data_IF_389291531155
#
_entry.id   IF_389291531155
#
_cell.length_a   1.000
_cell.length_b   1.000
_cell.length_c   1.000
_cell.angle_alpha   90.00
_cell.angle_beta   90.00
_cell.angle_gamma   90.00
#
_symmetry.space_group_name_H-M   'P 1'
#
loop_
_entity.id
_entity.type
_entity.pdbx_description
1 polymer ?
#
# COMPACT_ATOMS: atom_id res chain seq x y z
N UNK A 1 -1.56 -15.41 -0.20
CA UNK A 1 -1.01 -14.28 0.87
C UNK A 1 -0.38 -14.53 2.24
N UNK A 2 1.11 -14.17 2.15
CA UNK A 2 1.64 -14.33 3.60
C UNK A 2 1.79 -13.18 4.55
N UNK A 3 1.27 -13.37 5.95
CA UNK A 3 1.22 -12.33 6.96
C UNK A 3 2.49 -11.95 6.91
N UNK A 4 2.91 -10.36 6.70
CA UNK A 4 3.85 -9.85 7.46
C UNK A 4 3.49 -8.43 8.36
N UNK A 5 4.80 -8.32 9.14
CA UNK A 5 4.22 -7.86 10.12
C UNK A 5 5.35 -7.12 10.29
N UNK A 6 5.21 -5.10 9.49
CA UNK A 6 6.02 -3.86 9.98
C UNK A 6 5.44 -2.75 10.46
N UNK A 7 6.76 -2.29 11.01
CA UNK A 7 6.32 -0.91 12.03
C UNK A 7 6.24 0.36 10.95
N UNK A 8 5.36 0.79 11.37
CA UNK A 8 5.60 2.14 10.62
C UNK A 8 5.39 3.67 11.45
N UNK A 9 5.68 4.73 11.13
CA UNK A 9 5.37 5.60 12.23
C UNK A 9 3.84 6.08 12.41
N UNK A 10 3.27 6.68 13.33
CA UNK A 10 1.80 7.20 13.39
C UNK A 10 1.29 7.87 12.66
N UNK A 11 1.37 8.38 11.91
CA UNK A 11 1.35 9.58 10.84
C UNK A 11 0.77 8.49 9.46
N UNK A 12 1.58 8.11 9.42
CA UNK A 12 1.12 7.31 8.04
C UNK A 12 0.14 6.17 8.25
N UNK A 13 0.08 5.44 9.61
CA UNK A 13 -1.28 5.21 9.98
C UNK A 13 -2.60 5.50 10.02
N UNK A 14 -1.95 6.81 10.68
CA UNK A 14 -3.38 7.73 10.25
C UNK A 14 -3.99 8.19 9.04
N UNK A 15 -2.77 8.34 8.33
CA UNK A 15 -3.30 8.55 6.65
C UNK A 15 -4.00 7.52 6.10
N UNK A 16 -3.01 6.31 6.17
CA UNK A 16 -4.20 5.09 6.23
C UNK A 16 -5.42 5.00 6.66
N UNK A 17 -5.54 5.26 7.52
CA UNK A 17 -6.90 5.13 7.88
C UNK A 17 -7.66 6.30 7.89
N UNK A 18 -7.69 7.19 7.13
CA UNK A 18 -8.15 8.10 6.23
C UNK A 18 -8.78 7.54 5.31
N UNK A 19 -8.05 7.02 4.22
CA UNK A 19 -8.39 6.73 3.33
C UNK A 19 -9.49 5.26 3.43
N UNK A 20 -9.27 4.56 4.44
CA UNK A 20 -10.61 3.79 4.91
C UNK A 20 -11.72 4.32 5.26
N UNK A 21 -11.03 5.56 6.15
CA UNK A 21 -12.43 5.81 6.67
C UNK A 21 -13.57 6.85 5.29
N UNK A 22 -12.92 7.45 4.23
CA UNK A 22 -13.19 7.91 2.94
C UNK A 22 -14.29 7.14 1.77
N UNK A 23 -13.90 5.55 2.72
CA UNK A 23 -14.06 4.50 1.65
C UNK A 23 -13.93 4.48 0.53
N UNK A 24 -12.44 4.94 0.11
CA UNK A 24 -11.55 4.73 -0.73
C UNK A 24 -11.07 3.13 -1.11
N UNK A 25 -10.97 2.61 0.25
CA UNK A 25 -10.15 1.19 0.37
C UNK A 25 -10.89 0.25 1.65
N UNK A 26 -11.26 -1.23 1.30
CA UNK A 26 -11.69 -1.49 2.48
C UNK A 26 -11.00 -2.07 3.52
N UNK A 27 -9.79 -1.70 3.73
CA UNK A 27 -9.05 -2.29 4.38
C UNK A 27 -7.68 -1.60 4.44
N UNK A 28 -6.92 -0.57 5.62
CA UNK A 28 -5.83 -0.86 5.84
C UNK A 28 -4.68 -1.64 5.14
N UNK A 29 -5.15 -2.74 5.11
CA UNK A 29 -3.85 -4.06 4.46
C UNK A 29 -4.55 -3.76 3.04
N UNK A 30 -5.38 -3.57 2.49
CA UNK A 30 -5.69 -3.11 1.08
C UNK A 30 -4.85 -2.14 0.42
N UNK A 31 -5.02 -1.20 1.01
CA UNK A 31 -4.26 0.12 0.53
C UNK A 31 -2.41 0.33 0.64
N UNK A 32 -2.38 -0.96 1.96
CA UNK A 32 -0.79 -1.47 1.55
C UNK A 32 -0.27 -1.88 0.36
N UNK A 33 -1.19 -3.11 0.38
CA UNK A 33 -1.11 -4.15 -1.03
C UNK A 33 -1.24 -3.32 -2.48
N UNK A 34 -1.67 -2.50 -2.18
CA UNK A 34 -2.12 -1.75 -3.82
C UNK A 34 -0.94 -0.77 -4.14
N UNK A 35 -0.67 0.03 -3.23
CA UNK A 35 0.81 1.02 -2.57
C UNK A 35 2.17 0.17 -3.17
N UNK A 36 2.35 -1.40 -2.49
CA UNK A 36 2.99 -1.82 -3.10
C UNK A 36 3.10 -2.72 -4.32
N UNK A 37 2.09 -2.89 -4.56
CA UNK A 37 1.81 -3.69 -6.25
C UNK A 37 2.25 -2.51 -7.28
N UNK A 38 1.74 -1.12 -6.85
CA UNK A 38 1.44 -0.07 -7.79
C UNK A 38 3.17 0.36 -8.00
N UNK A 39 3.69 0.53 -6.78
CA UNK A 39 5.20 1.09 -6.83
C UNK A 39 6.51 -0.27 -7.44
N UNK A 40 5.66 -1.46 -7.55
CA UNK A 40 6.38 -3.11 -7.82
C UNK A 40 6.37 -2.54 -9.39
N UNK A 41 5.29 -2.21 -10.09
CA UNK A 41 4.49 -1.62 -11.48
C UNK A 41 5.72 -1.09 -11.89
N UNK A 42 5.44 0.07 -11.31
CA UNK A 42 6.46 1.39 -11.48
C UNK A 42 7.65 1.05 -12.12
N UNK A 43 8.30 0.26 -10.76
CA UNK A 43 10.23 0.51 -11.02
C UNK A 43 10.60 -0.42 -11.25
N UNK A 44 9.87 -1.90 -11.16
CA UNK A 44 10.32 -3.07 -11.37
C UNK A 44 10.30 -3.51 -12.70
N UNK A 45 8.79 -3.38 -13.48
CA UNK A 45 8.00 -3.92 -14.77
C UNK A 45 7.98 -2.82 -15.72
N UNK A 46 7.98 -2.08 -15.70
CA UNK A 46 8.21 -0.78 -16.61
C UNK A 46 9.36 -0.75 -17.12
N UNK A 47 10.65 -0.81 -16.59
CA UNK A 47 11.91 -0.98 -16.17
C UNK A 47 12.40 -1.63 -17.18
N UNK A 48 11.52 -2.83 -17.03
CA UNK A 48 12.11 -4.20 -17.32
C UNK A 48 12.17 -4.59 -19.02
N UNK A 49 10.69 -3.23 -19.39
CA UNK A 49 10.83 -3.40 -20.80
C UNK A 49 11.31 -2.59 -21.89
N UNK A 50 11.80 -1.63 -21.26
CA UNK A 50 12.96 -0.76 -22.07
C UNK A 50 14.20 -1.74 -22.41
#
# INVERSE_FOLDING_TARGET
MKLVTVLLPEAYLEGLDELVRANMYPSRSSVIRSSVRDLLKKELWENKRR
#
